data_IF_096618321128
#
_entry.id   IF_096618321128
#
_cell.length_a   1.000
_cell.length_b   1.000
_cell.length_c   1.000
_cell.angle_alpha   90.00
_cell.angle_beta   90.00
_cell.angle_gamma   90.00
#
_symmetry.space_group_name_H-M   'P 1'
#
loop_
_entity.id
_entity.type
_entity.pdbx_description
1 polymer ?
#
# COMPACT_ATOMS: atom_id res chain seq x y z
N UNK A 1 -4.94 23.99 -0.91
CA UNK A 1 -5.13 22.51 0.33
C UNK A 1 -4.28 21.47 -0.30
N UNK A 2 -2.85 21.19 0.70
CA UNK A 2 -2.28 20.63 -0.13
C UNK A 2 -2.45 18.98 0.70
N UNK A 3 -2.27 17.34 0.71
CA UNK A 3 -2.59 16.32 1.23
C UNK A 3 -0.85 15.59 0.78
N UNK A 4 -0.18 14.91 1.67
CA UNK A 4 0.45 14.12 1.70
C UNK A 4 0.29 12.76 2.24
N UNK A 5 0.49 11.63 1.12
CA UNK A 5 0.10 9.99 1.28
C UNK A 5 1.63 9.70 1.26
N UNK A 6 1.87 8.98 2.60
CA UNK A 6 3.35 8.10 2.76
C UNK A 6 3.08 7.52 3.55
N UNK A 7 3.88 6.07 3.47
CA UNK A 7 4.42 5.30 3.93
C UNK A 7 4.99 5.33 5.24
N UNK A 8 5.17 4.79 6.24
CA UNK A 8 5.87 4.77 7.36
C UNK A 8 5.48 3.62 8.44
N UNK A 9 6.53 3.24 9.34
CA UNK A 9 5.97 1.64 10.26
C UNK A 9 5.01 2.90 11.08
N UNK A 10 4.17 2.13 11.56
CA UNK A 10 3.43 2.46 13.10
C UNK A 10 3.49 1.39 13.99
N UNK A 11 4.06 2.00 14.87
CA UNK A 11 4.02 1.00 16.69
C UNK A 11 2.76 1.37 17.30
N UNK A 12 2.50 0.02 18.20
CA UNK A 12 1.52 0.04 19.53
C UNK A 12 2.09 -0.33 20.45
N UNK A 13 2.32 0.42 21.55
CA UNK A 13 2.46 0.15 22.86
C UNK A 13 1.54 -0.17 23.93
N UNK A 14 1.87 -1.35 24.86
CA UNK A 14 0.73 -1.32 26.11
C UNK A 14 1.79 -1.46 27.65
N UNK A 15 1.42 -0.73 28.78
CA UNK A 15 2.48 -0.78 29.73
C UNK A 15 3.92 -0.62 28.64
N UNK A 16 4.88 0.20 28.25
CA UNK A 16 5.97 0.64 27.73
C UNK A 16 6.46 -0.92 27.25
N UNK A 17 5.58 -1.74 26.45
CA UNK A 17 6.31 -2.79 26.05
C UNK A 17 5.60 -2.97 24.50
N UNK A 18 6.15 -3.16 23.47
CA UNK A 18 5.79 -2.90 22.32
C UNK A 18 5.01 -4.10 21.92
N UNK A 19 3.88 -3.94 21.64
CA UNK A 19 2.57 -5.15 21.05
C UNK A 19 2.40 -5.17 19.45
N UNK A 20 2.36 -4.30 18.72
CA UNK A 20 2.43 -4.33 17.44
C UNK A 20 3.03 -3.45 17.02
N UNK A 21 3.64 -4.08 15.52
CA UNK A 21 3.94 -3.19 14.76
C UNK A 21 3.44 -3.52 13.41
N UNK A 22 3.06 -1.97 12.44
CA UNK A 22 2.33 -2.27 10.80
C UNK A 22 3.38 -1.06 10.05
N UNK A 23 3.19 -1.98 9.00
CA UNK A 23 3.54 -1.71 7.69
C UNK A 23 2.30 -0.22 6.96
N UNK A 24 2.65 0.62 7.01
CA UNK A 24 1.06 1.76 7.21
C UNK A 24 1.41 2.96 5.94
N UNK A 25 0.32 3.46 5.72
CA UNK A 25 0.06 4.83 5.86
C UNK A 25 -0.77 6.18 6.17
N UNK A 26 -0.04 7.17 6.00
CA UNK A 26 -0.41 8.36 6.53
C UNK A 26 -1.24 9.31 5.36
N UNK A 27 -2.32 9.86 6.08
CA UNK A 27 -2.88 10.71 5.30
C UNK A 27 -2.18 12.07 6.06
N UNK A 28 -1.34 13.10 5.45
CA UNK A 28 -1.09 14.27 6.11
C UNK A 28 -1.62 15.15 5.71
N UNK A 29 -2.12 16.57 6.16
CA UNK A 29 -2.74 17.87 5.36
C UNK A 29 -1.49 19.15 5.75
N UNK A 30 -2.24 19.71 5.14
CA UNK A 30 -0.90 20.97 5.17
C UNK A 30 -0.32 21.83 5.85
N UNK A 31 -0.98 21.31 7.07
CA UNK A 31 -0.17 21.25 8.66
C UNK A 31 0.62 20.58 9.05
N UNK A 32 0.96 19.68 8.70
CA UNK A 32 1.58 18.84 9.16
C UNK A 32 1.18 17.70 9.68
N UNK A 33 -0.25 17.68 10.06
CA UNK A 33 -1.04 16.87 11.20
C UNK A 33 -1.79 15.75 10.39
N UNK A 34 -1.35 14.47 10.60
CA UNK A 34 -2.05 13.13 10.27
C UNK A 34 -3.57 13.01 10.75
N UNK A 35 -4.18 12.96 10.02
CA UNK A 35 -5.33 13.29 9.93
C UNK A 35 -6.33 11.79 9.51
N UNK A 36 -5.24 10.65 9.29
CA UNK A 36 -5.78 9.72 9.15
C UNK A 36 -4.97 8.17 8.96
N UNK A 37 -4.50 7.14 9.22
CA UNK A 37 -3.90 6.22 8.78
C UNK A 37 -4.23 4.97 8.42
N UNK A 38 -3.27 4.23 7.58
CA UNK A 38 -4.19 2.45 6.95
C UNK A 38 -3.07 1.77 7.31
N UNK A 39 -3.61 0.90 8.19
CA UNK A 39 -2.31 -0.55 8.44
C UNK A 39 -2.83 -1.62 7.46
N UNK A 40 -1.62 -1.76 6.45
CA UNK A 40 -1.56 -3.00 5.41
C UNK A 40 -2.17 -4.17 5.44
N UNK A 41 -3.01 -4.74 5.08
CA UNK A 41 -4.41 -5.96 5.61
C UNK A 41 -3.33 -6.78 4.89
N UNK A 42 -3.23 -6.93 3.35
CA UNK A 42 -2.90 -8.54 2.99
C UNK A 42 -0.58 -8.17 3.10
N UNK A 43 -0.23 -9.00 4.17
CA UNK A 43 1.08 -9.05 4.14
C UNK A 43 1.41 -9.63 3.62
N UNK A 44 3.03 -9.86 3.14
CA UNK A 44 4.30 -10.52 2.23
C UNK A 44 4.67 -11.41 2.73
N UNK A 45 4.28 -12.54 2.73
CA UNK A 45 4.51 -14.02 3.34
C UNK A 45 6.19 -14.19 3.22
N UNK A 46 7.01 -14.64 4.23
CA UNK A 46 8.49 -14.65 4.48
C UNK A 46 9.52 -13.16 4.42
N UNK A 47 8.48 -12.38 3.42
CA UNK A 47 9.08 -10.74 3.89
C UNK A 47 8.77 -9.87 4.94
N UNK A 48 7.21 -9.88 5.48
CA UNK A 48 6.39 -8.88 6.42
C UNK A 48 6.70 -10.10 7.62
N UNK A 49 6.28 -11.21 7.64
CA UNK A 49 5.72 -12.16 8.15
C UNK A 49 6.51 -13.91 8.34
N UNK A 50 6.16 -14.29 9.25
CA UNK A 50 6.85 -15.92 8.75
C UNK A 50 5.46 -16.67 9.06
N UNK A 51 4.87 -17.50 8.26
CA UNK A 51 3.81 -17.80 8.06
C UNK A 51 4.16 -19.29 8.82
N UNK A 52 5.86 -19.92 9.18
CA UNK A 52 5.64 -21.13 9.26
C UNK A 52 6.58 -21.41 10.50
N UNK A 53 6.21 -20.06 11.59
CA UNK A 53 7.06 -19.15 12.39
C UNK A 53 6.84 -20.59 13.66
N UNK A 54 5.61 -20.97 13.71
CA UNK A 54 5.23 -22.16 15.09
C UNK A 54 5.42 -23.38 14.58
N UNK A 55 5.94 -23.84 13.51
CA UNK A 55 6.25 -25.01 12.86
C UNK A 55 7.85 -24.99 12.72
N UNK A 56 8.65 -23.89 11.71
CA UNK A 56 10.07 -23.95 11.74
C UNK A 56 10.22 -22.89 12.11
N UNK A 57 11.45 -22.85 12.89
CA UNK A 57 12.17 -21.08 12.50
C UNK A 57 13.10 -21.25 11.56
N UNK A 58 12.54 -20.82 10.48
CA UNK A 58 12.72 -20.33 9.30
C UNK A 58 13.27 -18.45 9.28
N UNK A 59 14.45 -17.91 9.14
CA UNK A 59 14.72 -16.66 9.27
C UNK A 59 13.80 -15.73 8.43
N UNK A 60 13.52 -14.29 8.65
CA UNK A 60 12.82 -13.63 7.24
C UNK A 60 13.75 -13.66 6.24
N UNK A 61 13.25 -13.53 4.87
CA UNK A 61 14.13 -13.00 3.74
C UNK A 61 14.88 -11.36 3.94
N UNK A 62 13.90 -10.82 5.03
CA UNK A 62 14.54 -9.41 5.08
C UNK A 62 14.65 -9.08 6.56
N UNK A 63 15.76 -8.14 6.82
CA UNK A 63 16.53 -7.83 8.45
C UNK A 63 14.97 -7.24 8.73
N UNK A 64 14.94 -7.91 10.06
CA UNK A 64 14.37 -7.28 10.85
C UNK A 64 13.62 -8.29 12.00
N UNK A 65 13.43 -7.91 13.43
CA UNK A 65 13.16 -9.36 14.22
C UNK A 65 12.14 -9.69 14.45
N UNK A 66 11.04 -8.80 14.29
CA UNK A 66 9.59 -8.44 14.41
C UNK A 66 8.88 -8.52 13.23
N UNK A 67 7.97 -9.20 13.51
CA UNK A 67 6.52 -9.68 12.41
C UNK A 67 5.80 -8.31 12.16
N UNK A 68 5.51 -7.77 11.09
CA UNK A 68 4.53 -7.05 11.02
C UNK A 68 3.03 -7.77 11.60
N UNK A 69 2.33 -6.91 12.05
CA UNK A 69 0.50 -7.03 12.61
C UNK A 69 0.12 -6.24 11.11
N UNK A 70 -1.10 -7.35 10.83
CA UNK A 70 -2.10 -7.39 9.86
C UNK A 70 -2.39 -5.80 10.31
N UNK A 71 -2.99 -5.28 9.45
CA UNK A 71 -4.26 -4.18 9.66
C UNK A 71 -5.67 -5.06 9.68
N UNK A 72 -6.43 -4.05 9.85
CA UNK A 72 -7.91 -4.38 10.23
C UNK A 72 -8.74 -5.05 9.00
N UNK A 73 -8.96 -4.07 8.30
CA UNK A 73 -9.57 -3.92 6.70
C UNK A 73 -9.24 -3.06 6.13
N UNK A 74 -9.24 -2.90 4.83
CA UNK A 74 -9.15 -2.42 3.67
C UNK A 74 -10.24 -1.17 3.83
N UNK A 75 -10.00 0.02 3.44
CA UNK A 75 -10.67 1.19 4.10
C UNK A 75 -10.73 2.41 3.05
N UNK A 76 -11.87 3.05 2.68
CA UNK A 76 -11.97 4.54 2.03
C UNK A 76 -11.83 5.32 2.75
N UNK A 77 -11.05 6.39 2.59
CA UNK A 77 -10.85 7.73 3.41
C UNK A 77 -11.61 8.97 2.53
N UNK A 78 -12.59 9.56 3.40
CA UNK A 78 -12.70 10.90 2.95
C UNK A 78 -11.77 11.89 3.23
N UNK A 79 -11.43 12.49 1.75
CA UNK A 79 -10.52 13.65 2.14
C UNK A 79 -11.46 14.98 1.79
N UNK A 80 -12.35 15.58 3.20
CA UNK A 80 -13.70 16.45 3.19
C UNK A 80 -12.37 17.71 2.17
N UNK A 81 -11.01 18.66 2.34
CA UNK A 81 -10.32 19.30 1.53
C UNK A 81 -10.75 19.13 0.52
N UNK A 82 -10.71 18.24 -0.50
CA UNK A 82 -10.72 18.23 -1.91
C UNK A 82 -12.01 17.63 -2.06
N UNK A 83 -12.85 17.05 -0.87
CA UNK A 83 -14.15 16.65 -1.72
C UNK A 83 -14.07 15.18 -2.43
N UNK A 84 -12.89 14.19 -1.94
CA UNK A 84 -12.89 12.91 -2.81
C UNK A 84 -12.82 12.32 -1.63
N UNK A 85 -13.50 10.49 -2.09
CA UNK A 85 -13.38 9.52 -1.30
C UNK A 85 -11.93 8.89 -2.44
N UNK A 86 -10.34 8.42 -1.46
CA UNK A 86 -9.78 7.76 -1.53
C UNK A 86 -9.45 6.15 -1.11
N UNK A 87 -9.08 5.06 -1.53
CA UNK A 87 -9.08 4.03 -1.14
C UNK A 87 -7.25 3.87 -1.71
N UNK A 88 -6.98 3.14 -0.34
CA UNK A 88 -5.41 3.08 -0.11
C UNK A 88 -4.88 1.38 -0.19
N UNK A 89 -4.16 1.05 -1.25
CA UNK A 89 -3.35 0.39 -1.10
C UNK A 89 -1.89 0.35 -0.87
N UNK A 90 -1.31 -0.74 0.12
CA UNK A 90 0.55 -0.55 0.27
C UNK A 90 0.99 -1.84 -0.39
N UNK A 91 1.83 -1.78 -1.66
CA UNK A 91 2.31 -2.47 -2.20
C UNK A 91 1.80 -3.58 -2.83
N UNK A 92 2.28 -4.99 -2.32
CA UNK A 92 1.18 -6.17 -2.67
C UNK A 92 0.06 -6.14 -2.84
N UNK A 93 -0.48 -5.35 -2.09
CA UNK A 93 -2.11 -5.56 -1.50
C UNK A 93 -2.65 -5.18 -3.01
N UNK A 94 -2.13 -4.83 -4.34
CA UNK A 94 -2.89 -4.19 -5.35
C UNK A 94 -2.72 -5.51 -6.69
N UNK A 95 -1.98 -6.77 -5.89
CA UNK A 95 -2.22 -7.91 -6.79
C UNK A 95 -3.44 -8.88 -6.27
N UNK A 96 -4.38 -8.35 -5.63
CA UNK A 96 -5.29 -8.79 -5.13
C UNK A 96 -6.46 -8.64 -5.99
N UNK A 97 -6.98 -9.43 -6.56
CA UNK A 97 -8.17 -9.05 -7.51
C UNK A 97 -9.68 -8.71 -6.69
N UNK A 98 -10.91 -8.36 -6.52
CA UNK A 98 -11.69 -8.54 -5.80
C UNK A 98 -11.88 -8.06 -4.31
N UNK A 99 -10.54 -7.38 -4.12
CA UNK A 99 -9.63 -7.02 -2.46
C UNK A 99 -9.16 -5.74 -2.09
N UNK A 100 -9.53 -5.03 -2.92
CA UNK A 100 -8.85 -3.86 -3.06
C UNK A 100 -9.84 -2.42 -2.95
N UNK A 101 -11.30 -2.86 -3.08
CA UNK A 101 -12.59 -1.71 -2.21
C UNK A 101 -13.23 -2.34 -1.72
N UNK A 102 -13.36 -2.17 -0.47
CA UNK A 102 -14.16 -2.27 0.76
C UNK A 102 -14.87 -1.80 1.65
N UNK A 103 -16.25 -2.16 1.61
CA UNK A 103 -17.35 -0.93 1.99
C UNK A 103 -17.72 0.06 0.95
N UNK A 104 -17.68 1.08 1.77
CA UNK A 104 -17.72 2.32 0.04
C UNK A 104 -16.90 2.46 -0.65
N UNK A 105 -17.29 2.56 -1.59
CA UNK A 105 -16.79 2.41 -2.79
C UNK A 105 -15.63 3.82 -2.84
N UNK A 106 -14.33 4.52 -3.73
CA UNK A 106 -13.80 5.24 -3.32
C UNK A 106 -14.29 5.66 -4.95
N UNK A 107 -13.56 7.21 -5.07
CA UNK A 107 -13.78 7.90 -6.23
C UNK A 107 -12.29 7.89 -6.99
N UNK A 108 -10.77 7.08 -6.38
CA UNK A 108 -9.93 6.85 -6.78
C UNK A 108 -9.30 6.11 -6.17
N UNK A 109 -8.27 4.98 -6.68
CA UNK A 109 -7.29 4.23 -5.93
C UNK A 109 -5.81 4.59 -6.07
N UNK A 110 -5.49 4.75 -4.60
CA UNK A 110 -3.88 5.43 -4.33
C UNK A 110 -3.05 4.24 -4.09
N UNK A 111 -1.85 3.78 -4.40
CA UNK A 111 -0.85 2.66 -4.39
C UNK A 111 0.17 2.77 -4.14
N UNK A 112 0.79 3.00 -3.09
CA UNK A 112 1.89 3.52 -2.47
C UNK A 112 3.03 2.14 -2.42
N UNK A 113 4.03 2.18 -3.11
CA UNK A 113 4.98 0.70 -2.59
C UNK A 113 6.83 1.11 -2.90
N UNK A 114 7.12 0.10 -2.44
CA UNK A 114 8.33 0.06 -2.71
C UNK A 114 8.84 -1.06 -3.42
N UNK A 115 9.34 -1.05 -4.86
CA UNK A 115 9.75 -2.02 -5.52
C UNK A 115 11.07 -2.14 -5.68
N UNK A 116 12.24 -1.81 -4.64
CA UNK A 116 13.27 -2.28 -4.42
C UNK A 116 13.29 -3.63 -4.14
N UNK A 117 12.52 -4.14 -3.72
CA UNK A 117 12.22 -5.84 -3.02
C UNK A 117 12.84 -6.83 -4.58
N UNK A 118 12.75 -5.77 -5.46
CA UNK A 118 12.37 -7.07 -7.06
C UNK A 118 13.53 -7.02 -7.99
N UNK A 119 14.96 -6.13 -7.01
CA UNK A 119 16.21 -6.12 -7.77
C UNK A 119 15.87 -5.74 -9.46
N UNK A 120 16.96 -6.05 -10.15
CA UNK A 120 17.18 -5.62 -11.73
C UNK A 120 16.02 -7.00 -11.99
N UNK A 121 14.62 -7.13 -12.34
CA UNK A 121 14.10 -8.21 -13.09
C UNK A 121 12.97 -7.64 -13.25
N UNK A 122 11.83 -8.06 -13.50
CA UNK A 122 10.43 -8.06 -14.31
C UNK A 122 9.45 -7.62 -13.26
N UNK A 123 9.81 -7.91 -11.99
CA UNK A 123 8.57 -7.39 -10.90
C UNK A 123 8.33 -6.23 -11.08
N UNK A 124 9.15 -4.56 -10.99
CA UNK A 124 8.75 -3.99 -11.33
C UNK A 124 7.45 -3.85 -11.92
N UNK A 125 7.67 -4.33 -13.58
CA UNK A 125 6.69 -4.57 -14.74
C UNK A 125 5.38 -4.74 -14.36
N UNK A 126 5.70 -6.27 -13.79
CA UNK A 126 4.51 -7.01 -13.58
C UNK A 126 3.52 -6.96 -12.18
N UNK A 127 4.33 -5.79 -11.39
CA UNK A 127 3.44 -5.38 -10.09
C UNK A 127 2.65 -3.93 -11.13
N UNK A 128 3.02 -3.03 -11.80
CA UNK A 128 2.47 -2.13 -12.25
C UNK A 128 1.08 -2.62 -13.21
N UNK A 129 1.51 -3.77 -14.17
CA UNK A 129 0.39 -4.41 -14.74
C UNK A 129 -0.77 -4.99 -14.11
N UNK A 130 -0.37 -5.75 -12.79
CA UNK A 130 -1.21 -5.84 -11.76
C UNK A 130 -2.21 -4.46 -11.31
N UNK A 131 -1.44 -3.46 -11.03
CA UNK A 131 -1.34 -2.15 -10.39
C UNK A 131 -2.73 -1.93 -12.09
N UNK A 132 -2.50 -2.17 -12.93
CA UNK A 132 -3.42 -1.19 -13.94
C UNK A 132 -4.35 -2.03 -14.24
N UNK A 133 -4.55 -3.51 -13.95
CA UNK A 133 -5.51 -4.47 -13.55
C UNK A 133 -6.39 -3.83 -12.44
N UNK A 134 -6.32 -3.63 -11.93
CA UNK A 134 -7.38 -3.21 -10.59
C UNK A 134 -7.92 -2.16 -11.16
N UNK A 135 -7.87 -1.39 -11.49
CA UNK A 135 -7.52 0.17 -11.92
C UNK A 135 -9.18 -0.34 -13.20
N UNK A 136 -8.93 -1.46 -14.23
CA UNK A 136 -9.49 -1.92 -15.04
C UNK A 136 -11.02 -2.80 -14.54
N UNK A 137 -10.21 -3.51 -13.37
CA UNK A 137 -11.40 -4.28 -12.49
C UNK A 137 -12.60 -3.53 -11.83
N UNK A 138 -12.01 -2.85 -10.89
CA UNK A 138 -13.03 -1.89 -10.37
C UNK A 138 -13.44 -0.64 -10.65
N UNK A 139 -12.97 -0.33 -12.63
CA UNK A 139 -13.64 0.55 -12.74
C UNK A 139 -13.71 1.95 -12.55
N UNK A 140 -12.08 2.17 -11.79
CA UNK A 140 -11.36 3.17 -10.86
C UNK A 140 -10.22 3.92 -11.38
N UNK A 141 -9.94 4.70 -11.52
CA UNK A 141 -8.57 5.76 -11.60
C UNK A 141 -7.72 5.33 -10.37
N UNK A 142 -6.60 5.00 -11.17
CA UNK A 142 -5.22 4.58 -10.02
C UNK A 142 -3.93 5.51 -9.85
N UNK A 143 -3.78 5.94 -8.87
CA UNK A 143 -2.75 6.66 -8.95
C UNK A 143 -1.46 6.08 -7.91
N UNK A 144 -0.40 5.41 -8.93
CA UNK A 144 0.47 4.91 -8.26
C UNK A 144 1.99 5.70 -7.88
N UNK A 145 2.54 5.63 -6.62
CA UNK A 145 3.94 6.04 -6.04
C UNK A 145 4.77 4.89 -5.92
N UNK A 146 5.81 4.35 -6.68
CA UNK A 146 7.00 3.45 -6.59
C UNK A 146 8.57 3.81 -6.09
N UNK A 147 8.60 3.59 -4.88
CA UNK A 147 10.13 3.80 -4.90
C UNK A 147 10.91 2.62 -5.96
N UNK A 148 11.66 3.46 -6.50
CA UNK A 148 12.74 2.37 -7.45
C UNK A 148 11.83 1.62 -8.84
N UNK A 149 10.71 1.76 -8.68
CA UNK A 149 9.82 1.25 -9.85
C UNK A 149 9.14 2.47 -10.60
N UNK A 150 7.97 1.56 -11.15
CA UNK A 150 7.19 2.80 -11.59
C UNK A 150 6.40 3.06 -11.42
N UNK A 151 6.23 4.49 -11.29
CA UNK A 151 4.99 5.62 -11.16
C UNK A 151 4.52 5.54 -11.90
N UNK A 152 3.02 5.89 -11.64
CA UNK A 152 2.29 5.90 -12.82
C UNK A 152 0.11 6.78 -12.49
N UNK A 153 0.17 7.30 -13.36
CA UNK A 153 -1.35 7.82 -13.54
C UNK A 153 -1.91 7.19 -14.65
N UNK A 154 -3.26 5.98 -13.69
CA UNK A 154 -3.97 5.01 -14.55
C UNK A 154 -5.70 5.43 -14.65
N UNK A 155 -5.98 5.45 -15.75
CA UNK A 155 -7.57 5.40 -15.98
C UNK A 155 -8.27 4.62 -15.63
N UNK A 156 -9.56 4.66 -15.46
CA UNK A 156 -10.60 3.29 -15.26
C UNK A 156 -10.78 2.58 -16.25
N UNK A 157 -10.31 2.56 -17.63
CA UNK A 157 -9.62 1.99 -18.70
C UNK A 157 -8.83 1.11 -18.58
N UNK A 158 -7.75 1.62 -17.84
CA UNK A 158 -5.98 1.35 -17.42
C UNK A 158 -5.40 1.88 -18.40
N UNK A 159 -5.85 2.74 -19.41
CA UNK A 159 -4.76 3.90 -20.40
C UNK A 159 -4.11 4.43 -19.08
N UNK A 160 -2.50 4.57 -19.46
CA UNK A 160 -1.84 5.18 -19.07
C UNK A 160 -2.01 6.89 -19.53
N UNK A 161 -2.61 7.55 -18.38
CA UNK A 161 -2.25 9.28 -18.26
C UNK A 161 -0.86 9.42 -18.51
N UNK A 162 -0.36 9.20 -17.45
CA UNK A 162 0.85 9.81 -16.95
C UNK A 162 1.94 8.10 -16.58
N UNK A 163 3.03 8.33 -16.73
CA UNK A 163 3.94 7.60 -16.26
C UNK A 163 5.39 8.00 -16.02
N UNK A 164 6.01 7.77 -15.20
CA UNK A 164 7.34 7.42 -15.05
C UNK A 164 8.37 6.45 -14.98
N UNK A 165 9.26 6.24 -16.06
CA UNK A 165 10.26 5.36 -16.61
C UNK A 165 10.90 4.92 -14.95
N UNK A 166 11.88 3.51 -15.16
CA UNK A 166 12.40 3.22 -14.19
C UNK A 166 13.81 3.93 -15.04
N UNK A 167 14.63 4.77 -14.27
CA UNK A 167 16.06 5.29 -14.72
C UNK A 167 16.82 4.12 -14.28
#
# INVERSE_FOLDING_TARGET
NQILITGATRTNFKNNKLINIYNSAYIIDNKAQSRAFYDKVKLVPFGEYNPLKKIINLGKITDGSLDFSKGKAVNTFNLKSLNYNIGLLICYEVIFSGKVVNGKRPDILINITNDAWYGNTSGPIQHLAAARARAIEEGLPLVRAANTGISAIIDENGRFIERLEIN
#
